data_IF_349676186259
#
_entry.id   IF_349676186259
#
_cell.length_a   1.000
_cell.length_b   1.000
_cell.length_c   1.000
_cell.angle_alpha   90.00
_cell.angle_beta   90.00
_cell.angle_gamma   90.00
#
_symmetry.space_group_name_H-M   'P 1'
#
loop_
_entity.id
_entity.type
_entity.pdbx_description
1 polymer ?
#
# COMPACT_ATOMS: atom_id res chain seq x y z
N UNK A 1 40.92 -30.44 -14.58
CA UNK A 1 40.11 -29.27 -15.00
C UNK A 1 38.53 -29.86 -14.04
N UNK A 2 38.55 -29.80 -12.58
CA UNK A 2 37.64 -29.63 -12.07
C UNK A 2 37.34 -28.15 -11.04
N UNK A 3 38.00 -27.36 -11.42
CA UNK A 3 38.01 -26.22 -10.75
C UNK A 3 36.98 -25.34 -11.01
N UNK A 4 36.62 -25.27 -12.73
CA UNK A 4 36.12 -24.24 -13.96
C UNK A 4 34.59 -24.28 -13.02
N UNK A 5 34.27 -25.68 -12.88
CA UNK A 5 33.00 -25.72 -12.92
C UNK A 5 31.88 -25.00 -11.64
N UNK A 6 33.22 -25.18 -10.54
CA UNK A 6 33.16 -24.87 -9.05
C UNK A 6 32.48 -23.08 -9.11
N UNK A 7 33.49 -22.42 -9.76
CA UNK A 7 33.27 -20.88 -10.23
C UNK A 7 32.22 -20.52 -10.85
N UNK A 8 31.10 -21.76 -11.87
CA UNK A 8 30.17 -21.04 -12.35
C UNK A 8 28.89 -21.02 -11.49
N UNK A 9 28.85 -22.47 -10.92
CA UNK A 9 27.71 -22.05 -9.44
C UNK A 9 27.53 -20.89 -8.86
N UNK A 10 29.29 -20.39 -8.57
CA UNK A 10 29.19 -19.39 -7.30
C UNK A 10 29.25 -18.14 -7.94
N UNK A 11 28.88 -17.85 -9.36
CA UNK A 11 28.52 -16.68 -10.04
C UNK A 11 26.73 -16.77 -10.36
N UNK A 12 26.62 -17.86 -10.77
CA UNK A 12 24.87 -18.10 -10.93
C UNK A 12 24.39 -17.54 -9.30
N UNK A 13 24.44 -18.43 -8.26
CA UNK A 13 24.28 -18.14 -6.93
C UNK A 13 24.81 -16.40 -5.91
N UNK A 14 25.63 -15.56 -6.93
CA UNK A 14 25.25 -14.31 -6.33
C UNK A 14 24.67 -13.16 -7.44
N UNK A 15 24.18 -14.14 -8.31
CA UNK A 15 22.87 -13.00 -9.31
C UNK A 15 21.39 -13.48 -8.60
N UNK A 16 21.56 -14.82 -8.02
CA UNK A 16 19.91 -15.03 -7.71
C UNK A 16 19.82 -14.51 -5.67
N UNK A 17 21.11 -14.17 -5.44
CA UNK A 17 21.41 -13.58 -4.15
C UNK A 17 21.06 -12.49 -4.29
N UNK A 18 20.99 -11.64 -5.16
CA UNK A 18 20.14 -10.24 -5.11
C UNK A 18 18.83 -10.19 -4.67
N UNK A 19 18.62 -10.28 -3.02
CA UNK A 19 17.35 -9.96 -2.60
C UNK A 19 16.46 -9.29 -3.57
N UNK A 20 15.19 -9.66 -3.92
CA UNK A 20 14.01 -8.84 -4.20
C UNK A 20 13.78 -7.90 -3.27
N UNK A 21 14.71 -6.90 -3.19
CA UNK A 21 14.39 -5.80 -2.09
C UNK A 21 12.66 -5.42 -2.04
N UNK A 22 11.58 -5.41 -1.51
CA UNK A 22 9.83 -5.02 -1.79
C UNK A 22 9.65 -4.42 -2.68
N UNK A 23 9.49 -5.11 -3.66
CA UNK A 23 9.33 -4.54 -5.27
C UNK A 23 7.81 -3.70 -4.99
N UNK A 24 7.09 -3.88 -4.11
CA UNK A 24 6.04 -2.72 -3.74
C UNK A 24 6.23 -2.35 -2.43
N UNK A 25 6.18 -0.98 -2.22
CA UNK A 25 5.94 -0.24 -1.09
C UNK A 25 5.26 0.87 -1.11
N UNK A 26 4.94 1.37 0.08
CA UNK A 26 4.13 2.37 0.57
C UNK A 26 5.69 3.83 0.36
N UNK A 27 5.07 4.91 -0.24
CA UNK A 27 6.40 5.45 -0.61
C UNK A 27 5.92 7.19 0.82
N UNK A 28 4.61 7.43 0.43
CA UNK A 28 4.14 8.66 1.13
C UNK A 28 2.97 8.57 1.53
N UNK A 29 1.98 8.87 2.14
CA UNK A 29 0.79 9.21 2.63
C UNK A 29 0.36 10.35 3.04
N UNK A 30 -0.75 10.64 2.52
CA UNK A 30 -1.04 12.33 2.45
C UNK A 30 -1.94 12.35 2.79
N UNK A 31 -2.65 13.46 3.17
CA UNK A 31 -4.36 14.16 3.46
C UNK A 31 -4.53 15.58 2.77
N UNK A 32 -5.86 15.30 1.67
CA UNK A 32 -6.07 16.03 1.52
C UNK A 32 -7.42 16.55 2.29
N UNK A 33 -7.53 17.78 2.42
CA UNK A 33 -9.13 18.27 3.59
C UNK A 33 -9.01 19.45 2.55
N UNK A 34 -10.24 19.07 1.72
CA UNK A 34 -11.43 20.38 1.34
C UNK A 34 -12.12 20.81 2.01
N UNK A 35 -12.40 21.06 2.90
CA UNK A 35 -13.04 21.78 3.74
C UNK A 35 -12.56 21.61 5.47
N UNK A 36 -13.35 22.86 6.07
CA UNK A 36 -12.81 22.94 7.66
C UNK A 36 -13.90 22.57 8.64
N UNK A 37 -14.58 22.50 7.97
CA UNK A 37 -16.00 21.54 8.74
C UNK A 37 -15.87 20.25 8.86
N UNK A 38 -16.74 19.03 9.66
CA UNK A 38 -16.76 17.44 9.47
C UNK A 38 -16.86 17.37 8.35
N UNK A 39 -15.87 17.07 7.10
CA UNK A 39 -15.88 16.23 6.36
C UNK A 39 -15.08 15.20 5.98
N UNK A 40 -15.41 13.71 5.19
CA UNK A 40 -14.95 12.86 4.95
C UNK A 40 -13.23 13.55 4.78
N UNK A 41 -12.06 12.52 5.21
CA UNK A 41 -11.48 13.02 4.72
C UNK A 41 -10.13 12.30 3.22
N UNK A 42 -10.18 12.95 2.22
CA UNK A 42 -9.22 12.01 1.07
C UNK A 42 -7.33 11.93 1.99
N UNK A 43 -7.71 10.30 2.24
CA UNK A 43 -6.53 10.21 2.00
C UNK A 43 -5.60 9.39 0.75
N UNK A 44 -4.07 9.89 0.77
CA UNK A 44 -3.54 9.56 -0.80
C UNK A 44 -2.33 9.03 -0.53
N UNK A 45 -2.56 7.10 -0.69
CA UNK A 45 -1.08 6.87 -0.59
C UNK A 45 -0.68 6.48 -2.09
N UNK A 46 0.88 7.36 -1.68
CA UNK A 46 1.97 7.22 -3.05
C UNK A 46 2.53 5.86 -2.98
N UNK A 47 2.11 4.56 -4.08
CA UNK A 47 2.94 3.35 -3.62
C UNK A 47 4.02 3.12 -5.03
N UNK A 48 5.19 2.69 -4.70
CA UNK A 48 5.42 1.77 -5.57
C UNK A 48 5.41 0.83 -5.83
N UNK A 49 5.12 0.56 -7.08
CA UNK A 49 5.17 -1.15 -7.43
C UNK A 49 6.03 -2.08 -8.30
N UNK A 50 6.13 -2.57 -8.17
CA UNK A 50 7.51 -3.54 -9.60
C UNK A 50 6.16 -3.12 -10.85
N UNK A 51 7.04 -3.36 -12.10
CA UNK A 51 6.69 -3.08 -13.56
C UNK A 51 5.22 -4.34 -13.89
N UNK A 52 5.33 -5.68 -13.54
CA UNK A 52 4.42 -6.35 -13.41
C UNK A 52 3.13 -5.82 -12.45
N UNK A 53 3.49 -5.53 -11.37
CA UNK A 53 2.12 -5.20 -10.79
C UNK A 53 1.38 -4.19 -10.82
N UNK A 54 2.15 -2.79 -11.77
CA UNK A 54 1.83 -1.52 -12.07
C UNK A 54 1.18 -2.00 -14.02
N UNK A 55 1.87 -2.94 -13.87
CA UNK A 55 0.77 -3.21 -15.56
C UNK A 55 -0.50 -3.38 -14.95
N UNK A 56 -0.84 -4.56 -13.90
CA UNK A 56 -1.85 -5.36 -13.95
C UNK A 56 -3.07 -4.08 -12.67
N UNK A 57 -2.21 -3.19 -11.75
CA UNK A 57 -3.60 -2.38 -11.09
C UNK A 57 -4.19 -1.42 -12.39
N UNK A 58 -4.84 -1.33 -12.60
CA UNK A 58 -5.97 -0.70 -13.24
C UNK A 58 -7.07 -0.28 -12.05
N UNK A 59 -8.01 1.06 -12.06
CA UNK A 59 -9.17 1.28 -10.89
C UNK A 59 -9.97 0.36 -11.54
N UNK A 60 -10.68 -0.12 -12.47
CA UNK A 60 -11.24 -0.97 -13.10
C UNK A 60 -11.39 -2.23 -12.41
N UNK A 61 -10.71 -2.60 -12.43
CA UNK A 61 -10.35 -4.02 -11.69
C UNK A 61 -10.33 -3.86 -10.42
N UNK A 62 -10.09 -3.43 -9.51
CA UNK A 62 -10.06 -3.29 -8.13
C UNK A 62 -11.19 -3.39 -7.39
N UNK A 63 -11.19 -4.63 -6.09
CA UNK A 63 -12.71 -4.88 -5.49
C UNK A 63 -12.97 -4.53 -4.61
N UNK A 64 -11.46 -4.08 -4.07
CA UNK A 64 -11.21 -4.18 -2.43
C UNK A 64 -9.86 -4.05 -2.04
N UNK A 65 -10.05 -3.16 -1.25
CA UNK A 65 -8.83 -2.54 -0.16
C UNK A 65 -8.88 -3.16 1.07
N UNK A 66 -7.46 -3.69 1.96
CA UNK A 66 -7.77 -3.57 3.40
C UNK A 66 -6.30 -2.62 4.09
N UNK A 67 -6.89 -1.71 4.61
CA UNK A 67 -5.29 -1.34 5.57
C UNK A 67 -5.03 -1.67 6.62
N UNK A 68 -4.05 -2.53 6.74
CA UNK A 68 -3.73 -2.89 8.17
C UNK A 68 -2.45 -1.97 8.90
N UNK A 69 -2.97 -1.49 10.48
CA UNK A 69 -1.71 -0.70 11.08
C UNK A 69 -1.74 -1.33 12.63
N UNK A 70 -0.46 -2.12 12.84
CA UNK A 70 -0.91 -2.03 14.01
C UNK A 70 -1.73 -3.35 14.99
N UNK A 71 -2.32 -3.65 16.07
CA UNK A 71 -3.48 -4.47 16.53
C UNK A 71 -4.50 -3.52 16.04
N UNK A 72 -4.79 -2.16 15.80
CA UNK A 72 -5.87 -1.03 16.36
C UNK A 72 -6.36 -0.65 15.00
N UNK A 73 -5.67 -0.82 14.10
CA UNK A 73 -6.24 -0.12 12.66
C UNK A 73 -6.39 -1.19 11.80
N UNK A 74 -7.71 -1.51 11.55
CA UNK A 74 -7.97 -2.15 10.48
C UNK A 74 -9.32 -1.93 9.68
N UNK A 75 -8.88 -1.25 8.53
CA UNK A 75 -10.04 -0.74 7.12
C UNK A 75 -10.26 -1.74 6.39
N UNK A 76 -11.45 -2.12 5.83
CA UNK A 76 -11.85 -3.37 4.75
C UNK A 76 -12.83 -2.61 4.15
N UNK A 77 -12.77 -2.39 2.83
CA UNK A 77 -13.88 -1.71 2.16
C UNK A 77 -13.81 -2.19 0.33
N UNK A 78 -15.02 -2.65 -0.15
CA UNK A 78 -15.26 -3.36 -1.21
C UNK A 78 -16.28 -1.69 -1.93
N UNK A 79 -15.74 -1.13 -3.10
CA UNK A 79 -15.68 -0.17 -3.88
C UNK A 79 -17.17 0.65 -3.94
N UNK A 80 -17.59 1.83 -3.71
CA UNK A 80 -17.24 2.80 -4.30
C UNK A 80 -15.68 3.82 -4.33
N UNK A 81 -15.52 3.79 -2.48
CA UNK A 81 -14.70 4.84 -2.08
C UNK A 81 -13.53 4.98 -2.23
N UNK A 82 -12.60 4.46 -3.32
CA UNK A 82 -11.46 4.88 -3.94
C UNK A 82 -11.43 5.18 -5.46
N UNK A 83 -10.22 5.82 -5.53
CA UNK A 83 -9.91 5.66 -6.95
C UNK A 83 -7.91 5.80 -7.46
N UNK A 84 -7.54 5.36 -8.53
CA UNK A 84 -6.03 5.36 -8.70
C UNK A 84 -5.80 6.04 -9.74
N UNK A 85 -4.65 6.62 -9.59
CA UNK A 85 -3.81 7.00 -10.70
C UNK A 85 -2.58 6.62 -10.87
N UNK A 86 -2.23 6.44 -12.26
CA UNK A 86 -0.87 5.90 -12.67
C UNK A 86 -0.03 6.94 -12.86
N UNK A 87 1.19 7.00 -11.95
CA UNK A 87 2.35 8.18 -12.64
C UNK A 87 3.37 7.49 -13.28
N UNK A 88 4.45 7.94 -13.66
CA UNK A 88 5.51 7.32 -14.44
C UNK A 88 6.64 6.94 -13.23
N UNK A 89 7.50 6.07 -13.89
CA UNK A 89 8.22 5.16 -13.07
C UNK A 89 7.69 4.27 -12.36
N UNK A 90 6.52 3.59 -12.73
CA UNK A 90 5.39 2.79 -11.67
C UNK A 90 5.46 3.07 -10.81
N UNK A 91 4.89 4.67 -10.61
CA UNK A 91 4.24 5.02 -9.07
C UNK A 91 3.12 4.83 -9.30
N UNK A 92 2.12 4.59 -8.11
CA UNK A 92 0.69 4.83 -8.21
C UNK A 92 0.03 5.45 -7.42
N UNK A 93 -0.44 6.23 -7.58
CA UNK A 93 -1.76 7.44 -6.39
C UNK A 93 -3.37 6.58 -5.70
N UNK A 94 -3.20 5.85 -4.70
CA UNK A 94 -4.00 5.11 -4.48
C UNK A 94 -5.06 6.17 -3.10
N UNK A 95 -6.23 7.26 -3.72
CA UNK A 95 -7.01 7.66 -3.15
C UNK A 95 -7.83 6.83 -2.85
N UNK A 96 -8.40 7.11 -1.16
CA UNK A 96 -9.51 6.30 -0.77
C UNK A 96 -10.27 7.51 0.49
N UNK A 97 -11.32 7.26 0.46
CA UNK A 97 -12.21 8.28 1.46
C UNK A 97 -12.38 7.61 2.63
N UNK A 98 -12.37 8.87 3.38
CA UNK A 98 -12.37 7.72 5.12
C UNK A 98 -13.75 7.70 5.00
N UNK A 99 -14.42 6.97 5.68
CA UNK A 99 -15.68 6.98 5.86
C UNK A 99 -15.77 7.57 7.70
N UNK A 100 -16.84 8.59 7.46
CA UNK A 100 -17.04 9.35 8.54
C UNK A 100 -17.03 8.59 10.24
N UNK A 101 -17.01 7.22 10.44
CA UNK A 101 -16.89 6.07 11.32
C UNK A 101 -15.91 5.41 10.84
N UNK A 102 -14.93 4.66 11.28
CA UNK A 102 -14.22 3.60 11.06
C UNK A 102 -14.66 2.70 12.79
N UNK A 103 -15.62 1.79 11.96
CA UNK A 103 -16.60 0.87 12.94
C UNK A 103 -15.09 -0.22 13.36
N UNK A 104 -14.64 -0.08 14.25
CA UNK A 104 -13.73 -1.08 15.04
C UNK A 104 -14.67 -2.09 15.77
N UNK A 105 -14.46 -3.81 16.01
CA UNK A 105 -15.81 -4.61 16.71
C UNK A 105 -16.06 -4.05 17.99
N UNK A 106 -15.46 -2.94 18.62
CA UNK A 106 -15.72 -2.52 19.90
C UNK A 106 -15.77 -0.60 19.92
N UNK A 107 -15.42 -0.02 18.99
CA UNK A 107 -15.41 2.02 19.32
C UNK A 107 -15.31 2.08 17.87
N UNK A 108 -16.03 3.59 17.91
CA UNK A 108 -16.19 4.06 17.04
C UNK A 108 -14.90 4.80 16.81
N UNK A 109 -13.93 4.44 16.64
CA UNK A 109 -12.46 5.92 16.49
C UNK A 109 -12.84 6.70 14.91
N UNK A 110 -12.63 8.11 15.26
CA UNK A 110 -12.90 9.13 14.06
C UNK A 110 -11.06 9.20 13.74
N UNK A 111 -10.97 8.86 12.52
CA UNK A 111 -10.12 9.51 11.93
C UNK A 111 -9.38 11.32 11.83
N UNK A 112 -10.33 11.63 12.31
CA UNK A 112 -9.90 13.12 11.20
C UNK A 112 -8.75 13.84 12.43
N UNK A 113 -7.94 13.06 12.76
CA UNK A 113 -7.07 13.68 13.33
C UNK A 113 -5.61 13.90 12.77
N UNK A 114 -5.06 14.57 12.03
CA UNK A 114 -4.02 14.80 11.62
C UNK A 114 -2.54 13.79 12.87
N UNK A 115 -3.12 13.91 14.15
CA UNK A 115 -2.69 13.13 14.88
C UNK A 115 -2.17 11.54 14.90
N UNK A 116 -3.28 11.31 14.15
CA UNK A 116 -3.73 9.69 13.54
C UNK A 116 -3.11 9.55 12.34
N UNK A 117 -3.16 10.18 11.57
CA UNK A 117 -2.24 10.27 10.47
C UNK A 117 -0.60 10.30 10.24
N UNK A 118 0.00 11.56 10.90
CA UNK A 118 1.13 11.99 11.23
C UNK A 118 1.99 11.20 12.14
N UNK A 119 1.50 10.66 12.95
CA UNK A 119 1.91 9.86 14.21
C UNK A 119 1.73 8.70 14.46
N UNK A 120 0.84 7.45 13.66
CA UNK A 120 0.43 6.38 13.72
C UNK A 120 0.66 6.06 12.42
N UNK A 121 0.21 6.55 11.21
CA UNK A 121 -0.01 5.39 9.81
C UNK A 121 1.64 5.79 9.47
N UNK A 122 2.09 6.68 9.08
CA UNK A 122 3.56 7.29 8.60
C UNK A 122 4.49 6.61 9.36
N UNK A 123 4.55 7.09 10.75
CA UNK A 123 5.66 5.78 11.55
C UNK A 123 5.23 4.67 11.63
N UNK A 124 4.29 3.83 11.32
CA UNK A 124 4.26 2.64 11.73
C UNK A 124 4.80 1.24 10.96
N UNK A 125 5.84 0.89 11.16
CA UNK A 125 6.30 -0.28 10.56
C UNK A 125 5.53 -1.32 10.05
N UNK A 126 4.17 -1.78 10.59
CA UNK A 126 3.16 -2.68 10.33
C UNK A 126 2.51 -2.66 9.52
N UNK A 127 2.46 -1.23 8.74
CA UNK A 127 1.17 -0.41 8.35
C UNK A 127 1.69 -1.08 6.63
N UNK A 128 0.12 -1.75 6.16
CA UNK A 128 -0.01 -2.66 5.14
C UNK A 128 -0.87 -2.16 4.36
N UNK A 129 -1.00 -1.87 3.45
CA UNK A 129 -2.03 -1.58 1.82
C UNK A 129 -2.31 -2.75 1.32
N UNK A 130 -3.30 -3.90 1.11
CA UNK A 130 -3.53 -4.55 0.46
C UNK A 130 -4.96 -4.73 -0.47
N UNK A 131 -3.82 -4.64 -2.14
CA UNK A 131 -5.30 -4.13 -3.00
C UNK A 131 -5.36 -6.18 -3.66
N UNK A 132 -6.95 -6.02 -3.71
CA UNK A 132 -7.77 -7.15 -4.42
C UNK A 132 -7.89 -6.76 -5.82
N UNK A 133 -7.04 -7.15 -6.23
CA UNK A 133 -7.26 -7.15 -8.15
C UNK A 133 -7.64 -8.32 -8.99
N UNK A 134 -8.87 -8.27 -9.43
CA UNK A 134 -9.61 -9.57 -10.08
C UNK A 134 -9.17 -11.01 -9.07
N UNK A 135 -8.51 -11.70 -9.30
CA UNK A 135 -8.19 -12.61 -8.30
C UNK A 135 -7.03 -12.77 -7.28
N UNK A 136 -5.99 -11.03 -7.47
CA UNK A 136 -5.14 -11.33 -7.23
C UNK A 136 -4.94 -10.92 -5.99
N UNK A 137 -3.91 -10.55 -5.01
CA UNK A 137 -3.34 -9.62 -3.72
C UNK A 137 -2.31 -8.96 -4.07
N UNK A 138 -1.90 -7.60 -4.08
CA UNK A 138 -1.29 -6.84 -3.87
C UNK A 138 -1.02 -6.35 -2.81
N UNK A 139 0.09 -6.14 -2.46
CA UNK A 139 0.75 -5.76 -0.34
C UNK A 139 1.60 -5.13 -0.88
N UNK A 140 1.54 -4.11 -0.09
CA UNK A 140 2.50 -2.30 -0.32
C UNK A 140 2.60 -2.33 1.16
N UNK A 141 3.85 -2.64 1.85
CA UNK A 141 3.93 -2.56 2.64
C UNK A 141 4.73 -0.45 3.34
N UNK A 142 4.68 -0.39 4.53
CA UNK A 142 5.42 0.88 4.55
C UNK A 142 6.89 1.00 4.82
N UNK A 143 8.01 1.61 4.14
CA UNK A 143 8.85 1.40 4.05
C UNK A 143 9.72 1.85 5.35
#
# INVERSE_FOLDING_TARGET
>A
MKNSIFLLFSITFLFYGCKKENENYIEKIEVIREHEAPSPDNIVFSLKASKEVYEIIVDENIKRYILEAEDSIYINYTNPAFGIDKLSDNKIEFHFITPYFLTNRKRINYFSEEKVLENKLNSSKDLKLKLFVGDKVFEFKNK
#
